data_IF_877875096755
#
_entry.id   IF_877875096755
#
_cell.length_a   1.000
_cell.length_b   1.000
_cell.length_c   1.000
_cell.angle_alpha   90.00
_cell.angle_beta   90.00
_cell.angle_gamma   90.00
#
_symmetry.space_group_name_H-M   'P 1'
#
loop_
_entity.id
_entity.type
_entity.pdbx_description
1 polymer ?
#
# COMPACT_ATOMS: atom_id res chain seq x y z
N UNK A 1 2.53 9.06 -24.71
CA UNK A 1 3.06 8.57 -24.26
C UNK A 1 4.59 8.26 -24.67
N UNK A 2 5.62 8.28 -23.61
CA UNK A 2 6.84 9.22 -23.63
C UNK A 2 7.52 8.24 -24.35
N UNK A 3 7.97 7.73 -25.57
CA UNK A 3 8.99 6.51 -25.82
C UNK A 3 10.32 6.74 -25.45
N UNK A 4 10.68 6.13 -24.34
CA UNK A 4 12.22 6.43 -24.18
C UNK A 4 13.04 5.37 -24.75
N UNK A 5 13.54 6.17 -25.75
CA UNK A 5 14.95 5.36 -26.78
C UNK A 5 15.52 4.90 -25.80
N UNK A 6 16.55 3.73 -26.57
CA UNK A 6 17.39 2.97 -25.63
C UNK A 6 19.11 3.91 -25.66
N UNK A 7 18.66 5.15 -25.62
CA UNK A 7 20.43 6.03 -25.85
C UNK A 7 19.58 6.43 -24.55
N UNK A 8 18.58 6.68 -24.02
CA UNK A 8 18.19 7.81 -22.61
C UNK A 8 18.91 7.06 -21.45
N UNK A 9 19.38 5.72 -21.58
CA UNK A 9 20.00 4.99 -20.16
C UNK A 9 21.56 5.53 -20.11
N UNK A 10 22.30 6.29 -19.16
CA UNK A 10 23.24 6.19 -18.37
C UNK A 10 24.12 5.05 -19.12
N UNK A 11 24.94 5.42 -19.82
CA UNK A 11 25.95 4.09 -20.15
C UNK A 11 27.04 3.94 -19.24
N UNK A 12 27.13 2.42 -18.48
CA UNK A 12 28.27 2.09 -17.79
C UNK A 12 29.02 2.31 -18.36
N UNK A 13 29.77 3.40 -18.03
CA UNK A 13 31.06 3.48 -18.62
C UNK A 13 32.37 3.60 -17.15
N UNK A 14 33.04 2.10 -17.50
CA UNK A 14 34.75 1.97 -16.22
C UNK A 14 36.11 2.15 -17.01
N UNK A 15 37.24 2.40 -16.15
CA UNK A 15 38.43 2.43 -16.46
C UNK A 15 38.90 0.85 -17.15
N UNK A 16 38.11 0.36 -16.62
CA UNK A 16 38.24 -1.51 -17.05
C UNK A 16 37.85 -1.92 -17.60
N UNK A 17 37.96 -2.32 -18.78
CA UNK A 17 37.07 -2.51 -20.28
C UNK A 17 36.37 -4.06 -20.09
N UNK A 18 37.56 -4.99 -19.41
CA UNK A 18 36.97 -6.31 -19.22
C UNK A 18 36.41 -6.34 -18.02
N UNK A 19 35.82 -5.71 -17.06
CA UNK A 19 35.16 -5.86 -15.53
C UNK A 19 33.92 -4.85 -16.59
N UNK A 20 33.91 -3.84 -17.36
CA UNK A 20 32.86 -3.16 -17.90
C UNK A 20 32.18 -4.38 -18.46
N UNK A 21 32.69 -4.87 -19.62
CA UNK A 21 31.89 -6.33 -20.49
C UNK A 21 31.73 -7.45 -19.83
N UNK A 22 32.02 -7.76 -18.52
CA UNK A 22 31.44 -8.69 -17.74
C UNK A 22 30.28 -8.25 -16.95
N UNK A 23 30.34 -7.15 -16.79
CA UNK A 23 28.94 -6.60 -16.11
C UNK A 23 27.76 -6.28 -16.82
N UNK A 24 28.28 -6.13 -18.54
CA UNK A 24 26.97 -5.77 -19.26
C UNK A 24 26.61 -6.57 -19.70
N UNK A 25 27.36 -8.14 -19.69
CA UNK A 25 26.54 -9.05 -20.07
C UNK A 25 26.13 -9.84 -19.05
N UNK A 26 26.41 -9.37 -17.55
CA UNK A 26 25.59 -10.07 -16.69
C UNK A 26 24.07 -9.01 -16.65
N UNK A 27 24.16 -7.92 -16.17
CA UNK A 27 22.69 -7.25 -16.64
C UNK A 27 22.10 -7.24 -17.59
N UNK A 28 22.54 -7.72 -19.17
CA UNK A 28 22.25 -7.58 -20.10
C UNK A 28 20.45 -8.21 -20.16
N UNK A 29 20.22 -9.71 -19.46
CA UNK A 29 19.20 -10.20 -19.52
C UNK A 29 17.77 -9.25 -18.48
N UNK A 30 18.26 -7.89 -17.79
CA UNK A 30 17.57 -7.27 -17.43
C UNK A 30 16.89 -5.94 -18.38
N UNK A 31 18.03 -6.05 -19.17
CA UNK A 31 16.87 -4.89 -20.17
C UNK A 31 16.09 -5.27 -21.73
N UNK A 32 14.96 -5.01 -21.32
CA UNK A 32 13.88 -5.70 -21.92
C UNK A 32 13.98 -4.95 -22.96
N UNK A 33 13.44 -5.45 -24.17
CA UNK A 33 13.35 -5.38 -25.54
C UNK A 33 12.06 -4.66 -25.93
N UNK A 34 11.75 -4.20 -26.64
CA UNK A 34 10.31 -3.87 -26.96
C UNK A 34 9.41 -5.07 -27.05
N UNK A 35 10.21 -5.87 -27.63
CA UNK A 35 9.28 -7.13 -27.88
C UNK A 35 8.25 -7.81 -26.66
N UNK A 36 9.46 -8.01 -25.65
CA UNK A 36 9.12 -8.26 -24.40
C UNK A 36 8.72 -7.41 -23.47
N UNK A 37 8.28 -6.17 -23.75
CA UNK A 37 7.60 -5.14 -22.94
C UNK A 37 6.09 -5.50 -23.34
N UNK A 38 5.87 -5.44 -24.68
CA UNK A 38 4.77 -5.65 -25.35
C UNK A 38 4.04 -6.87 -24.42
N UNK A 39 5.06 -8.09 -24.77
CA UNK A 39 4.23 -9.08 -24.05
C UNK A 39 3.96 -9.33 -22.32
N UNK A 40 5.02 -8.75 -22.01
CA UNK A 40 4.32 -8.82 -20.45
C UNK A 40 3.42 -7.47 -20.24
N UNK A 41 2.99 -6.80 -21.16
CA UNK A 41 1.65 -6.02 -21.10
C UNK A 41 0.50 -6.82 -21.51
N UNK A 42 0.65 -7.40 -22.26
CA UNK A 42 -0.54 -8.72 -22.82
C UNK A 42 -0.68 -9.54 -21.69
N UNK A 43 0.63 -10.32 -21.15
CA UNK A 43 0.24 -11.38 -20.37
C UNK A 43 -0.57 -10.23 -18.93
N UNK A 44 -0.01 -9.45 -18.51
CA UNK A 44 -1.06 -8.83 -17.96
C UNK A 44 -2.13 -8.17 -17.77
N UNK A 45 -2.16 -7.91 -19.02
CA UNK A 45 -4.03 -7.81 -19.47
C UNK A 45 -4.72 -8.59 -19.43
N UNK A 46 -4.13 -9.72 -19.78
CA UNK A 46 -4.79 -11.42 -20.13
C UNK A 46 -5.43 -11.86 -18.39
N UNK A 47 -4.36 -11.96 -17.11
CA UNK A 47 -4.20 -11.93 -16.29
C UNK A 47 -5.15 -10.85 -15.89
N UNK A 48 -5.80 -9.84 -15.71
CA UNK A 48 -6.85 -8.87 -15.28
C UNK A 48 -7.88 -9.65 -15.65
N UNK A 49 -7.82 -10.04 -16.47
CA UNK A 49 -9.38 -10.32 -17.51
C UNK A 49 -9.80 -11.59 -16.84
N UNK A 50 -9.03 -12.72 -16.57
CA UNK A 50 -8.95 -13.66 -16.00
C UNK A 50 -9.82 -13.72 -14.85
N UNK A 51 -8.91 -12.48 -14.07
CA UNK A 51 -8.85 -12.38 -12.56
C UNK A 51 -10.59 -11.59 -12.14
N UNK A 52 -10.72 -11.00 -12.69
CA UNK A 52 -12.55 -10.39 -13.19
C UNK A 52 -13.13 -11.14 -13.69
N UNK A 53 -13.16 -12.30 -14.46
CA UNK A 53 -14.24 -13.52 -14.79
C UNK A 53 -14.71 -13.63 -13.69
N UNK A 54 -16.29 -14.06 -13.94
CA UNK A 54 -17.07 -14.54 -13.07
C UNK A 54 -16.65 -16.73 -13.14
N UNK A 55 -16.30 -17.09 -14.01
CA UNK A 55 -16.28 -18.07 -14.35
C UNK A 55 -15.10 -18.02 -15.12
N UNK A 56 -13.56 -17.71 -14.82
CA UNK A 56 -12.59 -18.27 -15.61
C UNK A 56 -12.06 -19.72 -16.04
N UNK A 57 -11.61 -19.79 -16.69
CA UNK A 57 -11.46 -20.93 -17.38
C UNK A 57 -10.17 -21.52 -16.42
N UNK A 58 -9.41 -21.00 -16.05
CA UNK A 58 -7.65 -21.02 -15.40
C UNK A 58 -8.01 -20.10 -14.06
N UNK A 59 -7.29 -20.10 -13.18
CA UNK A 59 -6.98 -19.07 -11.61
C UNK A 59 -6.15 -18.33 -11.98
N UNK A 60 -6.45 -16.91 -12.52
CA UNK A 60 -5.52 -16.04 -12.62
C UNK A 60 -4.42 -15.83 -11.42
N UNK A 61 -3.12 -15.40 -11.86
CA UNK A 61 -1.89 -15.01 -10.91
C UNK A 61 -2.48 -13.57 -10.05
N UNK A 62 -3.23 -12.82 -10.47
CA UNK A 62 -3.96 -11.82 -10.22
C UNK A 62 -5.51 -11.95 -9.61
N UNK A 63 -5.24 -11.28 -8.06
CA UNK A 63 -6.59 -11.31 -7.22
C UNK A 63 -7.68 -10.70 -7.37
N UNK A 64 -7.59 -9.38 -7.64
CA UNK A 64 -8.54 -8.61 -8.28
C UNK A 64 -9.64 -8.15 -7.55
N UNK A 65 -9.42 -8.33 -6.22
CA UNK A 65 -10.33 -7.84 -5.05
C UNK A 65 -10.68 -6.94 -5.55
N UNK A 66 -12.29 -6.93 -4.72
CA UNK A 66 -12.75 -5.58 -4.82
C UNK A 66 -12.64 -4.80 -3.18
N UNK A 67 -12.27 -3.62 -3.83
CA UNK A 67 -11.61 -2.62 -2.84
C UNK A 67 -13.29 -1.54 -2.31
N UNK A 68 -14.82 -2.36 -2.90
CA UNK A 68 -15.61 -1.60 -2.02
C UNK A 68 -15.73 -0.12 -2.09
N UNK A 69 -15.19 0.63 -2.81
CA UNK A 69 -15.06 1.67 -3.09
C UNK A 69 -15.63 2.40 -4.67
N UNK A 70 -17.05 2.71 -4.35
CA UNK A 70 -17.71 2.88 -5.28
C UNK A 70 -17.45 3.91 -6.32
N UNK A 71 -16.63 4.94 -6.15
CA UNK A 71 -16.41 6.48 -6.74
C UNK A 71 -15.11 7.20 -6.17
N UNK A 72 -14.88 7.68 -6.74
CA UNK A 72 -13.61 8.70 -6.97
C UNK A 72 -13.35 9.93 -5.42
N UNK A 73 -13.20 10.78 -4.59
CA UNK A 73 -13.14 11.19 -3.68
C UNK A 73 -13.48 12.60 -5.06
N UNK A 74 -15.04 13.08 -4.13
CA UNK A 74 -15.66 14.59 -5.45
C UNK A 74 -15.03 16.04 -4.95
N UNK A 75 -14.01 15.90 -4.28
CA UNK A 75 -13.70 17.27 -3.52
C UNK A 75 -15.07 18.20 -2.96
N UNK A 76 -15.66 17.55 -2.27
CA UNK A 76 -16.52 17.75 -1.25
C UNK A 76 -16.58 17.46 -0.08
N UNK A 77 -15.59 16.56 0.36
CA UNK A 77 -15.68 15.98 1.57
C UNK A 77 -15.37 16.35 2.50
N UNK A 78 -16.13 16.77 3.49
CA UNK A 78 -16.44 17.60 4.61
C UNK A 78 -16.33 16.57 6.24
N UNK A 79 -15.63 16.90 7.30
CA UNK A 79 -15.69 16.40 8.33
C UNK A 79 -13.85 15.60 8.75
N UNK A 80 -14.06 15.33 9.89
CA UNK A 80 -12.73 14.65 11.08
C UNK A 80 -12.66 13.62 10.40
N UNK A 81 -11.82 12.89 10.09
CA UNK A 81 -11.61 11.87 9.82
C UNK A 81 -9.90 11.00 10.38
N UNK A 82 -10.07 9.61 10.74
CA UNK A 82 -8.97 8.86 11.56
C UNK A 82 -8.38 7.88 10.44
N UNK A 83 -7.55 8.13 9.81
CA UNK A 83 -6.86 6.48 9.11
C UNK A 83 -6.00 6.21 10.19
N UNK A 84 -5.61 4.78 9.75
CA UNK A 84 -4.64 3.99 10.40
C UNK A 84 -3.67 2.92 9.11
N UNK A 85 -2.47 3.43 9.10
CA UNK A 85 -1.59 2.70 8.19
C UNK A 85 -0.55 1.92 8.66
N UNK A 86 -1.05 0.79 8.38
CA UNK A 86 -0.21 -0.22 9.05
C UNK A 86 1.14 -0.57 8.02
N UNK A 87 2.09 0.06 8.00
CA UNK A 87 3.13 -0.36 7.17
C UNK A 87 4.66 -2.02 7.52
N UNK A 88 5.08 -1.92 7.19
CA UNK A 88 5.82 -3.00 7.80
C UNK A 88 7.13 -3.25 8.89
N UNK A 89 7.46 -1.93 8.85
CA UNK A 89 7.79 -1.88 10.45
C UNK A 89 7.88 -0.11 10.90
N UNK A 90 6.35 0.25 10.87
CA UNK A 90 5.85 1.53 11.34
C UNK A 90 4.68 1.49 10.81
N UNK A 91 3.72 2.14 12.14
CA UNK A 91 2.49 2.11 12.25
C UNK A 91 1.98 3.76 12.67
N UNK A 92 1.27 4.08 11.58
CA UNK A 92 0.84 5.82 11.56
C UNK A 92 -0.79 5.65 11.68
N UNK A 93 -0.99 6.71 12.82
CA UNK A 93 -2.26 7.23 13.26
C UNK A 93 -2.04 8.39 12.28
N UNK A 94 -3.14 8.91 11.79
CA UNK A 94 -3.40 10.12 11.28
C UNK A 94 -4.90 10.21 11.12
N UNK A 95 -4.50 12.13 11.55
CA UNK A 95 -6.17 12.55 11.58
C UNK A 95 -5.92 13.56 10.51
N UNK A 96 -7.20 13.56 10.29
CA UNK A 96 -7.26 15.12 8.84
C UNK A 96 -8.87 15.80 9.07
N UNK A 97 -8.96 16.69 9.82
CA UNK A 97 -10.13 17.56 8.83
C UNK A 97 -10.35 18.23 7.65
N UNK A 98 -11.29 17.35 7.22
CA UNK A 98 -11.20 18.39 5.74
C UNK A 98 -12.41 18.85 5.81
N UNK A 99 -12.23 20.56 4.76
CA UNK A 99 -12.96 20.82 4.47
C UNK A 99 -13.73 21.45 3.10
N UNK A 100 -14.74 20.84 2.12
CA UNK A 100 -14.50 21.17 0.73
C UNK A 100 -13.30 20.13 0.23
N UNK A 101 -13.16 19.44 0.49
CA UNK A 101 -11.93 18.20 -0.40
C UNK A 101 -10.90 18.58 0.46
N UNK A 102 -10.70 19.37 1.14
CA UNK A 102 -9.50 20.31 1.79
C UNK A 102 -8.57 20.33 2.55
N UNK A 103 -7.71 19.44 3.39
CA UNK A 103 -7.09 19.02 4.76
C UNK A 103 -7.15 20.42 4.75
N UNK A 104 -7.50 20.71 6.02
CA UNK A 104 -7.22 21.67 7.18
C UNK A 104 -6.29 21.81 8.23
N UNK A 105 -6.56 20.62 8.63
CA UNK A 105 -5.82 20.53 9.54
C UNK A 105 -5.24 19.12 9.46
N UNK A 106 -3.82 18.59 9.82
CA UNK A 106 -3.45 16.98 9.63
C UNK A 106 -2.53 16.98 11.41
N UNK A 107 -2.23 15.41 11.19
CA UNK A 107 -1.64 15.22 12.67
C UNK A 107 -1.38 13.86 12.35
N UNK A 108 -0.30 13.83 12.29
CA UNK A 108 0.44 12.28 12.55
C UNK A 108 1.23 11.86 13.23
N UNK A 109 1.07 10.40 13.75
CA UNK A 109 1.79 10.12 15.09
C UNK A 109 2.44 8.64 14.40
N UNK A 110 3.52 8.58 14.61
CA UNK A 110 4.42 7.10 14.12
C UNK A 110 4.94 6.13 15.30
N UNK A 111 4.49 5.00 15.43
CA UNK A 111 4.65 3.88 16.35
C UNK A 111 5.53 2.97 15.43
N UNK A 112 5.96 2.27 16.47
CA UNK A 112 7.44 1.43 15.93
C UNK A 112 6.58 0.40 16.06
N UNK A 113 6.86 -0.87 15.47
CA UNK A 113 6.16 -1.95 15.16
C UNK A 113 7.67 -3.23 15.03
N UNK A 114 7.48 -3.58 16.55
CA UNK A 114 8.32 -4.62 16.76
C UNK A 114 8.33 -6.09 16.06
N UNK A 115 9.11 -6.45 15.38
CA UNK A 115 9.22 -8.07 14.59
C UNK A 115 8.18 -9.11 14.66
N UNK A 116 8.31 -9.50 16.24
CA UNK A 116 7.83 -10.53 16.87
C UNK A 116 5.86 -10.25 16.70
N UNK A 117 5.69 -9.12 16.71
CA UNK A 117 4.48 -8.51 16.53
C UNK A 117 3.97 -8.63 14.82
N UNK A 118 4.80 -8.26 14.10
CA UNK A 118 5.01 -8.75 12.45
C UNK A 118 4.76 -9.99 12.18
N UNK A 119 5.69 -11.18 12.59
CA UNK A 119 5.76 -11.99 12.07
C UNK A 119 5.21 -13.41 13.11
N UNK A 120 5.06 -12.91 14.49
CA UNK A 120 4.40 -13.41 15.13
C UNK A 120 2.97 -14.08 14.67
N UNK A 121 2.31 -15.56 15.63
CA UNK A 121 1.15 -15.82 15.06
C UNK A 121 0.23 -15.10 15.13
N UNK A 122 -1.08 -14.92 14.40
CA UNK A 122 -2.26 -14.02 14.65
C UNK A 122 -2.85 -14.54 16.21
N UNK A 123 -2.46 -14.25 17.28
CA UNK A 123 -2.94 -14.84 18.20
C UNK A 123 -3.76 -12.83 19.16
N UNK A 124 -4.34 -13.63 19.72
CA UNK A 124 -5.65 -12.49 20.49
C UNK A 124 -4.02 -11.14 21.63
N UNK A 125 -3.30 -11.12 20.81
CA UNK A 125 -1.77 -10.67 21.64
C UNK A 125 -1.82 -9.07 20.79
N UNK A 126 -2.17 -9.20 19.82
CA UNK A 126 -2.11 -7.56 18.50
C UNK A 126 -3.18 -6.59 19.50
N UNK A 127 -4.24 -7.08 20.47
CA UNK A 127 -4.67 -6.11 21.56
C UNK A 127 -4.11 -5.50 22.70
N UNK A 128 -2.67 -6.13 22.87
CA UNK A 128 -1.36 -6.64 23.98
C UNK A 128 -0.64 -5.57 23.86
N UNK A 129 -0.24 -5.17 22.43
CA UNK A 129 0.65 -4.23 22.27
C UNK A 129 0.01 -2.60 22.55
N UNK A 130 0.78 -1.72 23.03
CA UNK A 130 0.59 -0.70 23.76
C UNK A 130 -0.91 0.06 22.99
N UNK A 131 -2.24 -0.51 23.88
CA UNK A 131 -3.03 -0.54 23.48
C UNK A 131 -3.11 1.27 23.02
N UNK A 132 -3.04 1.89 21.64
CA UNK A 132 -2.89 2.70 21.11
C UNK A 132 -3.96 3.80 21.40
N UNK A 133 -3.77 3.75 22.76
CA UNK A 133 -4.82 4.92 23.71
C UNK A 133 -4.90 5.97 22.21
N UNK A 134 -6.40 6.14 21.73
CA UNK A 134 -7.01 6.91 20.81
C UNK A 134 -7.09 7.72 22.04
N UNK A 135 -7.15 7.81 22.98
CA UNK A 135 -7.04 9.22 24.00
C UNK A 135 -6.04 10.12 23.22
N UNK A 136 -5.18 10.05 22.67
CA UNK A 136 -4.25 11.25 22.03
C UNK A 136 -5.90 12.27 21.00
N UNK A 137 -6.03 11.31 20.66
CA UNK A 137 -7.02 12.50 20.08
C UNK A 137 -8.63 12.59 20.55
N UNK A 138 -9.19 13.08 21.55
CA UNK A 138 -10.23 13.29 22.34
C UNK A 138 -9.73 14.38 23.17
N UNK A 139 -8.63 14.55 23.44
CA UNK A 139 -8.13 16.05 23.96
C UNK A 139 -8.20 17.46 23.22
N UNK A 140 -8.87 17.39 21.97
CA UNK A 140 -8.84 18.24 20.96
C UNK A 140 -10.52 18.89 20.91
N UNK A 141 -11.68 17.65 21.16
CA UNK A 141 -12.83 18.31 21.15
C UNK A 141 -13.02 18.19 22.44
N UNK A 142 -14.21 18.62 23.10
CA UNK A 142 -14.70 19.52 24.32
C UNK A 142 -16.28 18.21 24.36
N UNK A 143 -15.76 17.09 23.97
CA UNK A 143 -16.65 15.56 24.33
C UNK A 143 -15.96 14.27 24.91
N UNK A 144 -16.16 14.19 26.22
CA UNK A 144 -15.40 13.02 26.31
C UNK A 144 -16.58 12.24 26.17
N UNK A 145 -16.70 11.46 24.64
CA UNK A 145 -17.88 10.01 24.39
C UNK A 145 -16.96 9.40 24.80
N UNK A 146 -16.53 8.52 25.57
CA UNK A 146 -15.90 7.16 26.46
C UNK A 146 -16.61 6.01 26.02
N UNK A 147 -16.17 5.65 24.24
CA UNK A 147 -16.76 4.62 23.73
C UNK A 147 -16.84 3.08 24.49
N UNK A 148 -17.22 2.80 25.78
CA UNK A 148 -17.67 1.25 26.79
C UNK A 148 -17.50 0.27 25.36
N UNK A 149 -16.90 -0.55 24.64
CA UNK A 149 -16.85 -1.52 23.80
C UNK A 149 -16.99 -2.71 24.73
N UNK A 150 -18.15 -2.82 25.51
CA UNK A 150 -18.44 -3.73 26.24
C UNK A 150 -18.63 -5.08 24.62
N UNK A 151 -18.01 -5.75 24.22
CA UNK A 151 -18.20 -6.72 23.61
C UNK A 151 -19.33 -7.85 24.16
N UNK A 152 -20.29 -7.74 23.74
CA UNK A 152 -21.41 -8.83 23.91
C UNK A 152 -20.61 -10.42 23.82
N UNK A 153 -20.82 -11.08 24.44
CA UNK A 153 -20.06 -12.80 24.13
C UNK A 153 -20.93 -13.36 23.35
N UNK A 154 -20.38 -14.36 22.42
CA UNK A 154 -21.07 -14.96 21.57
C UNK A 154 -21.78 -16.39 22.67
N UNK A 155 -23.42 -15.98 21.99
CA UNK A 155 -24.26 -16.75 22.38
C UNK A 155 -24.04 -18.28 21.49
N UNK A 156 -23.54 -19.38 21.80
CA UNK A 156 -23.92 -20.88 21.60
C UNK A 156 -24.44 -20.90 20.38
#
# INVERSE_FOLDING_TARGET
MVKMLPTDFPGLTLKDTERQKKILELVSPLILTETQQVKMREVFLDEMRLGLAASPEKKSSLLMENTFIPELPKGTENGEYLSLDLGGTNFRVIYVLLEKGKAKKEMVDFYHVPQEKRLGPVTSSLTSWPSVSLTLYTKGTSRVDTLNSGLPSPSR
#
